data_IF_494062893277
#
_entry.id   IF_494062893277
#
_cell.length_a   1.000
_cell.length_b   1.000
_cell.length_c   1.000
_cell.angle_alpha   90.00
_cell.angle_beta   90.00
_cell.angle_gamma   90.00
#
_symmetry.space_group_name_H-M   'P 1'
#
loop_
_entity.id
_entity.type
_entity.pdbx_description
1 polymer ?
#
# COMPACT_ATOMS: atom_id res chain seq x y z
N UNK A 1 3.68 4.17 -20.48
CA UNK A 1 4.96 3.64 -20.00
C UNK A 1 5.78 4.65 -19.41
N UNK A 2 6.18 3.99 -17.92
CA UNK A 2 7.08 4.19 -16.48
C UNK A 2 7.93 5.54 -17.37
N UNK A 3 8.19 6.17 -16.71
CA UNK A 3 8.94 8.06 -17.26
C UNK A 3 10.19 7.53 -16.22
N UNK A 4 11.21 7.83 -16.38
CA UNK A 4 12.94 7.83 -15.98
C UNK A 4 12.53 8.58 -14.73
N UNK A 5 12.48 8.28 -13.51
CA UNK A 5 13.03 9.06 -12.00
C UNK A 5 13.92 10.18 -12.03
N UNK A 6 13.76 11.31 -13.11
CA UNK A 6 15.14 12.13 -13.05
C UNK A 6 15.12 13.32 -11.69
N UNK A 7 14.88 12.57 -10.70
CA UNK A 7 15.18 13.53 -9.73
C UNK A 7 16.92 14.13 -9.27
N UNK A 8 17.05 14.92 -10.19
CA UNK A 8 18.79 15.65 -9.90
C UNK A 8 19.47 14.93 -8.65
N UNK A 9 21.07 14.14 -9.44
CA UNK A 9 21.33 12.99 -8.67
C UNK A 9 21.65 12.14 -8.97
N UNK A 10 20.69 11.45 -9.70
CA UNK A 10 21.18 9.85 -10.60
C UNK A 10 20.12 9.30 -10.90
N UNK A 11 20.01 8.28 -11.92
CA UNK A 11 19.05 7.65 -12.76
C UNK A 11 18.15 7.10 -11.19
N UNK A 12 17.43 6.88 -10.88
CA UNK A 12 16.61 6.13 -9.76
C UNK A 12 15.70 4.86 -10.30
N UNK A 13 15.90 3.88 -10.79
CA UNK A 13 15.84 2.77 -11.85
C UNK A 13 14.34 2.16 -10.84
N UNK A 14 13.02 2.03 -11.73
CA UNK A 14 12.46 1.30 -11.31
C UNK A 14 12.44 -0.15 -10.62
N UNK A 15 12.78 -0.60 -9.01
CA UNK A 15 13.05 -1.17 -8.82
C UNK A 15 12.33 -1.53 -7.85
N UNK A 16 11.26 -0.50 -7.39
CA UNK A 16 10.69 -1.12 -5.71
C UNK A 16 9.93 0.10 -5.73
N UNK A 17 8.51 -0.60 -5.80
CA UNK A 17 7.48 0.43 -5.30
C UNK A 17 6.62 0.42 -3.84
N UNK A 18 5.97 1.29 -3.30
CA UNK A 18 5.90 1.23 -1.85
C UNK A 18 4.49 1.87 -1.69
N UNK A 19 3.94 1.24 -0.45
CA UNK A 19 2.74 2.61 -0.15
C UNK A 19 2.96 2.73 1.72
N UNK A 20 3.03 3.43 2.46
CA UNK A 20 3.09 3.96 3.75
C UNK A 20 1.99 4.17 4.40
N UNK A 21 1.64 3.68 5.74
CA UNK A 21 0.38 3.68 6.42
C UNK A 21 0.83 4.05 7.91
N UNK A 22 0.14 5.15 8.28
CA UNK A 22 0.52 5.81 9.73
C UNK A 22 -0.08 4.66 10.68
N UNK A 23 0.22 4.27 11.24
CA UNK A 23 -0.19 3.66 12.80
C UNK A 23 -0.60 4.43 13.87
N UNK A 24 -1.73 4.43 14.55
CA UNK A 24 -1.98 5.25 15.83
C UNK A 24 -2.57 4.62 16.74
N UNK A 25 -2.88 4.67 17.80
CA UNK A 25 -3.36 4.10 19.29
C UNK A 25 -4.78 3.88 19.34
N UNK A 26 -5.17 4.78 18.15
CA UNK A 26 -6.91 5.23 18.38
C UNK A 26 -7.42 4.72 17.18
N UNK A 27 -6.44 4.22 15.73
CA UNK A 27 -7.09 3.63 14.83
C UNK A 27 -6.36 2.60 14.23
N UNK A 28 -5.80 2.76 12.92
CA UNK A 28 -5.07 1.69 12.15
C UNK A 28 -3.69 1.66 13.35
N UNK A 29 -3.58 -0.12 13.85
CA UNK A 29 -2.47 -0.14 14.85
C UNK A 29 -1.90 -1.14 14.51
N UNK A 30 -2.15 -1.77 13.54
CA UNK A 30 -1.12 -3.34 12.83
C UNK A 30 -1.83 -3.26 11.19
N UNK A 31 -0.97 -3.99 10.79
CA UNK A 31 -1.35 -4.50 9.28
C UNK A 31 -0.21 -5.96 9.32
N UNK A 32 -1.60 -7.35 9.05
CA UNK A 32 -1.22 -8.57 8.96
C UNK A 32 -2.00 -9.05 7.72
N UNK A 33 -1.25 -10.83 6.97
CA UNK A 33 -1.89 -11.22 6.36
C UNK A 33 -1.37 -10.87 5.07
N UNK A 34 0.16 -10.39 4.72
CA UNK A 34 0.17 -9.28 3.59
C UNK A 34 0.73 -10.71 2.60
N UNK A 35 0.50 -9.95 0.96
CA UNK A 35 0.42 -10.92 -0.12
C UNK A 35 0.50 -9.84 -1.52
N UNK A 36 2.05 -9.86 -2.25
CA UNK A 36 1.55 -9.58 -3.08
C UNK A 36 1.89 -10.17 -4.11
N UNK A 37 1.14 -10.02 -5.63
CA UNK A 37 1.51 -11.26 -6.43
C UNK A 37 1.65 -10.31 -7.71
N UNK A 38 3.15 -10.42 -8.57
CA UNK A 38 2.70 -9.82 -9.84
C UNK A 38 1.67 -10.21 -10.98
N UNK A 39 0.74 -10.01 -11.50
CA UNK A 39 -0.16 -10.19 -12.07
C UNK A 39 0.06 -10.72 -13.60
N UNK A 40 0.86 -9.74 -13.78
CA UNK A 40 1.00 -9.78 -15.49
C UNK A 40 2.30 -10.94 -15.55
N UNK A 41 3.10 -11.40 -14.57
CA UNK A 41 3.83 -12.57 -15.02
C UNK A 41 3.19 -13.71 -14.27
N UNK A 42 2.70 -13.62 -13.18
CA UNK A 42 2.07 -14.83 -12.72
C UNK A 42 2.91 -15.17 -11.10
N UNK A 43 3.52 -14.45 -11.02
CA UNK A 43 4.52 -14.74 -9.67
C UNK A 43 4.05 -14.33 -8.30
N UNK A 44 4.02 -15.27 -7.29
CA UNK A 44 3.28 -14.75 -5.81
C UNK A 44 4.79 -14.32 -5.30
N UNK A 45 4.83 -13.21 -4.74
CA UNK A 45 6.01 -12.24 -4.24
C UNK A 45 6.06 -13.32 -2.81
N UNK A 46 7.47 -13.28 -2.53
CA UNK A 46 7.91 -14.00 -1.03
C UNK A 46 8.07 -12.67 -0.28
N UNK A 47 8.20 -13.26 0.98
CA UNK A 47 8.32 -12.25 1.90
C UNK A 47 10.23 -11.76 2.09
N UNK A 48 10.44 -10.62 2.02
CA UNK A 48 11.97 -10.13 2.91
C UNK A 48 12.07 -9.82 4.17
N UNK A 49 12.21 -10.35 5.31
CA UNK A 49 12.00 -10.05 6.36
C UNK A 49 12.90 -8.67 6.75
N UNK A 50 14.26 -8.80 6.31
CA UNK A 50 15.00 -7.38 6.17
C UNK A 50 14.84 -6.64 5.32
N UNK A 51 14.31 -5.36 4.64
CA UNK A 51 14.46 -4.67 3.66
C UNK A 51 15.76 -4.07 3.45
N UNK A 52 15.48 -3.91 2.04
CA UNK A 52 16.81 -3.69 1.22
C UNK A 52 16.56 -2.31 0.68
N UNK A 53 17.42 -1.38 0.50
CA UNK A 53 17.08 -0.28 -0.21
C UNK A 53 17.60 -0.58 -1.88
N UNK A 54 16.90 -0.09 -2.43
CA UNK A 54 17.79 -0.44 -4.15
C UNK A 54 19.06 -0.01 -4.44
N UNK A 55 19.42 1.13 -3.32
CA UNK A 55 21.20 2.23 -3.56
C UNK A 55 21.69 1.52 -2.14
N UNK A 56 21.14 0.51 -1.79
CA UNK A 56 22.18 -0.63 -0.99
C UNK A 56 22.77 -2.08 -1.53
N UNK A 57 22.21 -2.07 -2.90
CA UNK A 57 22.81 -2.86 -3.40
C UNK A 57 23.88 -2.70 -4.80
N UNK A 58 24.69 -3.65 -4.79
CA UNK A 58 26.30 -3.12 -5.04
C UNK A 58 25.76 -3.33 -6.78
N UNK A 59 25.17 -4.22 -7.27
CA UNK A 59 24.58 -4.25 -8.74
C UNK A 59 23.31 -4.67 -8.94
N UNK A 60 22.97 -4.53 -10.90
CA UNK A 60 21.46 -5.05 -10.94
C UNK A 60 21.06 -6.28 -10.86
N UNK A 61 22.51 -7.30 -10.99
CA UNK A 61 22.03 -8.74 -11.23
C UNK A 61 21.90 -9.07 -9.68
N UNK A 62 22.99 -8.70 -8.75
CA UNK A 62 22.49 -8.47 -7.60
C UNK A 62 21.10 -8.25 -6.67
N UNK A 63 20.55 -7.33 -7.79
CA UNK A 63 19.30 -6.76 -7.02
C UNK A 63 18.01 -8.01 -7.75
N UNK A 64 18.44 -8.48 -8.87
CA UNK A 64 17.30 -9.00 -9.70
C UNK A 64 17.36 -10.76 -9.09
N UNK A 65 18.73 -11.19 -8.64
CA UNK A 65 18.85 -12.43 -8.15
C UNK A 65 17.94 -12.26 -6.78
N UNK A 66 18.14 -11.46 -5.77
CA UNK A 66 18.21 -11.43 -4.45
C UNK A 66 16.99 -10.66 -3.70
N UNK A 67 16.42 -9.47 -4.50
CA UNK A 67 15.55 -8.87 -4.27
C UNK A 67 14.39 -8.76 -4.77
N UNK A 68 14.65 -8.61 -5.91
CA UNK A 68 13.48 -8.64 -6.87
C UNK A 68 12.19 -9.98 -6.62
N UNK A 69 11.04 -9.45 -6.79
CA UNK A 69 9.87 -10.66 -6.89
C UNK A 69 9.87 -11.24 -5.39
N UNK A 70 10.38 -9.74 -4.47
CA UNK A 70 9.82 -9.99 -3.08
C UNK A 70 9.33 -8.88 -2.98
N UNK A 71 8.40 -9.18 -1.60
CA UNK A 71 7.60 -8.31 -0.88
C UNK A 71 8.69 -7.72 0.61
N UNK A 72 7.73 -6.57 1.02
CA UNK A 72 8.13 -6.30 2.77
C UNK A 72 6.91 -5.62 3.45
N UNK A 73 7.46 -5.31 4.23
CA UNK A 73 7.00 -4.47 5.44
C UNK A 73 7.86 -3.86 6.53
N UNK A 74 8.30 -2.90 6.77
CA UNK A 74 9.07 -2.06 6.92
C UNK A 74 8.45 -1.03 8.18
N UNK A 75 8.90 -0.69 9.54
CA UNK A 75 9.22 0.51 10.01
C UNK A 75 10.27 1.35 9.46
N UNK A 76 9.51 2.62 9.27
CA UNK A 76 10.08 3.93 8.42
C UNK A 76 9.85 5.41 9.05
N UNK A 77 9.42 5.20 10.82
CA UNK A 77 8.86 6.21 11.25
C UNK A 77 10.35 7.02 11.48
N UNK A 78 11.52 6.76 11.69
CA UNK A 78 12.68 7.41 11.63
C UNK A 78 13.41 8.01 10.23
N UNK A 79 13.27 7.56 9.49
CA UNK A 79 13.56 7.73 7.47
C UNK A 79 13.09 6.74 6.88
N UNK A 80 12.76 6.85 5.67
CA UNK A 80 12.77 6.64 4.27
C UNK A 80 14.00 5.95 4.08
N UNK A 81 14.95 6.25 4.41
CA UNK A 81 16.29 6.09 3.97
C UNK A 81 16.91 4.84 4.62
N UNK A 82 16.48 4.21 5.98
CA UNK A 82 16.47 3.29 6.17
C UNK A 82 15.79 2.72 7.24
N UNK A 83 15.00 1.75 6.17
CA UNK A 83 13.44 0.75 7.14
C UNK A 83 14.14 0.13 7.79
N UNK A 84 13.52 -0.16 9.22
CA UNK A 84 13.51 -0.95 10.28
C UNK A 84 12.65 -2.47 9.67
N UNK A 85 12.97 -3.59 10.38
CA UNK A 85 11.97 -4.58 9.76
C UNK A 85 11.22 -4.28 10.94
N UNK A 86 10.08 -4.65 10.55
CA UNK A 86 8.72 -5.17 11.28
C UNK A 86 7.78 -6.49 11.19
N UNK A 87 7.94 -7.04 12.18
CA UNK A 87 7.10 -8.35 12.68
C UNK A 87 5.43 -8.16 12.71
N UNK A 88 4.38 -7.88 11.46
CA UNK A 88 3.13 -7.73 11.78
C UNK A 88 2.56 -8.76 12.76
N UNK A 89 2.00 -8.38 13.68
CA UNK A 89 0.98 -8.82 14.89
C UNK A 89 1.93 -8.66 15.82
N UNK A 90 2.96 -8.35 16.03
CA UNK A 90 3.92 -8.59 17.13
C UNK A 90 4.48 -6.78 17.15
N UNK A 91 4.89 -6.20 16.28
CA UNK A 91 5.50 -4.95 16.29
C UNK A 91 4.60 -3.56 15.90
N UNK A 92 3.57 -4.12 16.01
CA UNK A 92 1.80 -3.16 15.89
C UNK A 92 1.94 -2.41 17.50
N UNK A 93 0.80 -1.73 17.55
CA UNK A 93 0.95 -0.56 18.44
C UNK A 93 -0.40 -1.38 19.30
N UNK A 94 -0.26 -1.80 20.53
CA UNK A 94 -0.92 -2.18 21.56
C UNK A 94 -1.93 -1.28 21.75
N UNK A 95 -3.30 -2.03 21.77
CA UNK A 95 -4.67 -1.07 22.01
C UNK A 95 -4.71 -0.63 23.25
N UNK A 96 -4.80 0.49 23.50
CA UNK A 96 -4.27 0.95 24.99
C UNK A 96 -3.35 1.23 25.86
N UNK A 97 -2.39 1.04 25.14
CA UNK A 97 -1.06 1.95 25.61
C UNK A 97 -0.92 3.14 25.20
N UNK A 98 -1.38 4.14 26.13
CA UNK A 98 -1.64 5.48 25.60
C UNK A 98 -0.25 6.04 25.29
N UNK A 99 1.09 5.64 25.76
CA UNK A 99 2.62 5.95 25.73
C UNK A 99 3.12 5.54 24.27
N UNK A 100 2.16 5.26 23.67
CA UNK A 100 3.23 4.73 22.13
C UNK A 100 3.02 5.57 21.07
N UNK A 101 3.95 6.52 20.48
CA UNK A 101 3.77 7.37 19.62
C UNK A 101 2.90 6.42 18.32
N UNK A 102 2.79 7.55 16.90
CA UNK A 102 2.38 6.84 16.22
C UNK A 102 3.55 6.58 15.12
N UNK A 103 3.67 5.39 14.75
CA UNK A 103 4.13 4.55 13.51
C UNK A 103 3.76 4.81 11.99
N UNK A 104 4.98 4.74 11.41
CA UNK A 104 4.99 4.95 9.99
C UNK A 104 5.36 3.68 9.57
N UNK A 105 4.39 2.72 8.64
CA UNK A 105 4.97 1.31 8.45
C UNK A 105 4.76 1.28 6.42
N UNK A 106 5.84 0.77 6.10
CA UNK A 106 5.98 1.17 4.57
C UNK A 106 5.96 -0.35 4.11
N UNK A 107 5.00 -0.78 3.18
CA UNK A 107 4.74 -2.23 2.44
C UNK A 107 5.25 -1.38 1.06
N UNK A 108 6.26 -2.80 1.12
CA UNK A 108 7.04 -2.12 -0.14
C UNK A 108 7.34 -3.52 -1.06
N UNK A 109 7.48 -3.84 -2.22
CA UNK A 109 7.34 -4.72 -3.69
C UNK A 109 8.52 -4.54 -4.09
N UNK A 110 9.24 -5.46 -4.48
CA UNK A 110 10.77 -5.54 -5.65
C UNK A 110 10.17 -5.93 -6.63
N UNK A 111 10.16 -4.84 -7.90
CA UNK A 111 10.57 -5.91 -9.26
C UNK A 111 11.67 -5.47 -9.81
N UNK A 112 12.24 -6.53 -10.49
CA UNK A 112 13.16 -6.48 -11.67
C UNK A 112 13.40 -5.34 -11.81
N UNK A 113 14.84 -5.10 -11.82
CA UNK A 113 15.21 -3.76 -12.91
C UNK A 113 14.44 -3.59 -14.37
N UNK A 114 13.75 -2.63 -13.64
CA UNK A 114 12.60 -2.05 -15.29
C UNK A 114 13.11 -0.89 -15.90
N UNK A 115 13.52 -0.74 -17.18
CA UNK A 115 14.34 0.41 -17.91
C UNK A 115 12.76 0.99 -18.50
N UNK A 116 12.06 -0.06 -19.35
CA UNK A 116 10.21 0.42 -19.37
C UNK A 116 9.57 -0.93 -19.14
N UNK A 117 8.87 -0.26 -19.21
CA UNK A 117 7.13 -1.59 -19.26
C UNK A 117 6.07 -0.25 -19.62
N UNK A 118 5.11 -0.97 -20.85
CA UNK A 118 4.02 -0.33 -21.04
C UNK A 118 3.08 -0.63 -19.69
N UNK A 119 2.76 -1.77 -19.49
CA UNK A 119 1.97 -1.52 -17.58
C UNK A 119 2.68 -2.99 -17.04
N UNK A 120 2.59 -3.14 -15.70
CA UNK A 120 2.84 -4.11 -14.90
C UNK A 120 1.09 -4.30 -13.94
N UNK A 121 0.98 -5.02 -13.76
CA UNK A 121 -0.63 -5.37 -12.59
C UNK A 121 0.15 -5.68 -11.63
N UNK A 122 -0.11 -5.14 -10.25
CA UNK A 122 -0.10 -6.23 -8.94
C UNK A 122 -1.20 -6.55 -8.42
N UNK A 123 -1.93 -7.17 -7.38
CA UNK A 123 -2.16 -7.95 -6.56
C UNK A 123 -1.87 -7.57 -5.29
N UNK A 124 -2.05 -6.46 -4.68
CA UNK A 124 -1.78 -6.53 -3.10
C UNK A 124 -2.65 -6.27 -1.96
N UNK A 125 -2.73 -7.38 -1.63
CA UNK A 125 -3.54 -7.85 -0.12
C UNK A 125 -3.00 -7.86 1.13
N UNK A 126 -3.85 -7.34 2.00
CA UNK A 126 -3.24 -7.33 3.39
C UNK A 126 -4.53 -6.93 4.49
N UNK A 127 -4.28 -7.31 5.60
CA UNK A 127 -5.67 -7.05 6.68
C UNK A 127 -4.94 -6.03 7.38
N UNK A 128 -5.73 -5.20 7.74
CA UNK A 128 -5.89 -3.29 8.76
C UNK A 128 -6.48 -3.84 9.74
N UNK A 129 -5.78 -3.94 10.92
CA UNK A 129 -6.67 -3.76 12.56
C UNK A 129 -6.90 -2.78 13.14
N UNK A 130 -8.06 -2.00 13.61
CA UNK A 130 -8.61 -0.96 14.51
C UNK A 130 -8.72 0.07 13.82
N UNK A 131 -8.82 -0.10 12.08
CA UNK A 131 -8.96 1.07 11.45
C UNK A 131 -10.24 2.06 11.39
N UNK A 132 -11.29 1.58 12.12
CA UNK A 132 -12.54 2.25 12.18
C UNK A 132 -12.38 2.92 13.71
N UNK A 133 -13.25 4.18 13.50
CA UNK A 133 -14.49 4.17 14.84
C UNK A 133 -15.18 4.04 15.15
N UNK A 134 -15.57 3.74 16.06
CA UNK A 134 -16.97 3.23 16.16
C UNK A 134 -17.80 3.91 17.41
N UNK A 135 -18.61 4.74 16.55
CA UNK A 135 -20.27 5.43 17.58
C UNK A 135 -21.32 4.79 17.75
N UNK A 136 -22.06 5.27 18.93
CA UNK A 136 -22.91 4.59 19.37
C UNK A 136 -23.82 3.93 18.39
N UNK A 137 -24.05 4.76 17.16
CA UNK A 137 -24.77 4.38 15.93
C UNK A 137 -24.50 3.67 14.75
N UNK A 138 -22.76 4.14 14.68
CA UNK A 138 -22.49 3.93 13.06
C UNK A 138 -20.90 3.69 13.51
N UNK A 139 -19.75 3.09 12.48
CA UNK A 139 -18.97 3.46 12.50
C UNK A 139 -18.46 3.43 11.33
N UNK A 140 -17.08 4.77 11.24
CA UNK A 140 -16.69 5.31 10.41
C UNK A 140 -15.30 4.53 10.05
N UNK A 141 -14.99 4.66 8.68
CA UNK A 141 -13.44 4.27 8.37
C UNK A 141 -13.11 5.41 7.12
N UNK A 142 -11.98 5.89 7.09
CA UNK A 142 -11.38 6.67 6.26
C UNK A 142 -9.83 6.27 6.00
N UNK A 143 -9.50 5.93 4.65
CA UNK A 143 -8.91 5.10 3.81
C UNK A 143 -7.96 6.15 2.53
N UNK A 144 -6.81 6.57 3.10
CA UNK A 144 -6.06 7.00 1.80
C UNK A 144 -4.99 6.09 1.09
N UNK A 145 -5.25 5.17 -0.06
CA UNK A 145 -4.44 4.56 -0.93
C UNK A 145 -3.57 4.97 -1.19
N UNK A 146 -3.73 6.59 -1.37
CA UNK A 146 -2.50 7.16 -2.65
C UNK A 146 -2.61 8.55 -2.12
N UNK A 147 -1.60 8.27 -1.58
CA UNK A 147 -1.39 10.24 -0.76
C UNK A 147 -0.42 11.24 -1.43
N UNK A 148 0.01 11.82 -1.59
CA UNK A 148 0.47 13.37 -2.02
C UNK A 148 2.12 12.67 -2.19
N UNK A 149 2.24 12.06 -1.21
CA UNK A 149 4.08 11.07 -1.02
C UNK A 149 3.94 10.10 -2.00
N UNK A 150 3.14 9.33 -2.49
CA UNK A 150 3.12 8.19 -3.50
C UNK A 150 3.71 8.55 -4.63
N UNK A 151 4.70 7.56 -4.66
CA UNK A 151 6.12 7.98 -6.04
C UNK A 151 5.78 7.06 -7.41
N UNK A 152 4.67 5.95 -7.20
CA UNK A 152 4.22 5.12 -7.95
C UNK A 152 3.38 5.96 -8.94
N UNK A 153 3.50 5.80 -10.33
CA UNK A 153 3.08 6.15 -11.47
C UNK A 153 1.77 5.71 -11.33
N UNK A 154 0.63 5.87 -11.10
CA UNK A 154 -0.47 4.80 -12.00
C UNK A 154 -1.40 5.02 -12.92
N UNK A 155 -1.66 4.96 -13.55
CA UNK A 155 -2.39 5.41 -15.09
C UNK A 155 -4.07 4.81 -14.55
N UNK A 156 -4.28 3.81 -13.82
CA UNK A 156 -5.93 3.52 -13.76
C UNK A 156 -5.76 2.70 -12.37
N UNK A 157 -6.74 3.04 -11.43
CA UNK A 157 -6.89 3.06 -10.21
C UNK A 157 -8.37 1.98 -10.17
N UNK A 158 -9.02 1.07 -9.90
CA UNK A 158 -10.19 0.53 -9.67
C UNK A 158 -9.93 0.20 -8.22
N UNK A 159 -10.80 0.34 -7.43
CA UNK A 159 -11.27 -0.41 -5.84
C UNK A 159 -12.52 -1.12 -5.48
N UNK A 160 -12.40 -2.25 -4.71
CA UNK A 160 -13.91 -2.60 -4.54
C UNK A 160 -13.87 -2.63 -2.90
N UNK A 161 -14.79 -2.50 -2.31
CA UNK A 161 -14.63 -2.39 -0.65
C UNK A 161 -15.70 -3.48 -0.16
N UNK A 162 -15.58 -4.98 0.62
CA UNK A 162 -16.50 -5.37 0.80
C UNK A 162 -16.73 -5.24 2.61
N UNK A 163 -18.33 -4.90 2.94
CA UNK A 163 -18.45 -4.85 4.13
C UNK A 163 -18.82 -5.86 4.74
N UNK A 164 -18.91 -6.42 6.01
CA UNK A 164 -19.60 -7.21 6.87
C UNK A 164 -20.85 -7.92 6.32
N UNK A 165 -20.94 -9.19 6.31
CA UNK A 165 -22.31 -9.76 5.37
C UNK A 165 -23.54 -9.04 6.02
N UNK A 166 -23.72 -8.67 7.40
CA UNK A 166 -25.30 -7.70 7.44
C UNK A 166 -25.21 -6.19 7.00
N UNK A 167 -23.98 -5.72 6.43
CA UNK A 167 -23.92 -4.46 6.05
C UNK A 167 -24.71 -4.65 4.03
N UNK A 168 -25.67 -3.52 3.99
CA UNK A 168 -26.03 -3.38 2.38
C UNK A 168 -26.08 -2.48 2.28
N UNK A 169 -26.55 -1.67 1.26
CA UNK A 169 -26.34 -0.49 0.44
C UNK A 169 -27.36 0.59 1.12
N UNK A 170 -28.36 0.31 1.92
CA UNK A 170 -29.04 0.70 3.04
C UNK A 170 -28.44 1.38 4.14
N UNK A 171 -27.33 0.14 4.44
CA UNK A 171 -26.61 0.54 5.79
C UNK A 171 -25.55 1.16 5.92
N UNK A 172 -24.88 1.03 4.61
CA UNK A 172 -23.37 1.69 4.19
C UNK A 172 -23.62 2.94 3.69
N UNK A 173 -22.90 3.88 4.00
CA UNK A 173 -22.51 5.33 3.45
C UNK A 173 -20.86 5.26 2.97
N UNK A 174 -20.80 5.84 1.88
CA UNK A 174 -19.42 6.05 1.04
C UNK A 174 -19.31 6.65 0.16
N UNK A 175 -18.32 7.68 0.63
CA UNK A 175 -17.49 9.03 -0.31
C UNK A 175 -16.02 8.50 -0.64
N UNK A 176 -15.98 9.26 -2.08
CA UNK A 176 -14.56 9.08 -3.02
C UNK A 176 -14.04 10.78 -2.50
N UNK A 177 -12.80 10.82 -1.97
CA UNK A 177 -12.57 12.02 -2.36
C UNK A 177 -11.16 12.05 -3.29
N UNK A 178 -11.18 12.65 -4.24
CA UNK A 178 -10.32 13.02 -5.18
C UNK A 178 -10.42 14.13 -5.88
N UNK A 179 -9.50 14.58 -6.52
CA UNK A 179 -9.06 15.44 -7.47
C UNK A 179 -9.39 15.27 -9.00
N UNK A 180 -9.76 14.38 -9.29
CA UNK A 180 -10.04 13.44 -10.68
C UNK A 180 -11.94 13.65 -10.72
N UNK A 181 -11.97 13.47 -11.73
CA UNK A 181 -13.78 13.02 -12.16
C UNK A 181 -13.42 11.43 -11.75
N UNK A 182 -14.33 11.08 -10.93
CA UNK A 182 -14.79 9.58 -10.50
C UNK A 182 -15.87 8.91 -10.83
N UNK A 183 -16.00 7.62 -11.10
CA UNK A 183 -17.31 6.68 -10.86
C UNK A 183 -17.36 6.26 -9.46
N UNK A 184 -18.51 6.23 -8.65
CA UNK A 184 -18.55 5.06 -7.68
C UNK A 184 -20.07 4.82 -7.84
N UNK A 185 -19.55 3.14 -7.48
CA UNK A 185 -21.04 2.43 -7.31
C UNK A 185 -21.13 1.45 -6.11
N UNK A 186 -22.78 1.97 -5.15
CA UNK A 186 -23.05 1.16 -4.34
C UNK A 186 -23.74 0.14 -4.41
N UNK A 187 -23.40 -0.90 -4.37
CA UNK A 187 -24.55 -2.34 -4.64
C UNK A 187 -25.38 -2.52 -3.88
N UNK A 188 -26.64 -3.34 -3.78
CA UNK A 188 -27.54 -3.63 -2.95
C UNK A 188 -26.69 -4.37 -1.92
N UNK A 189 -25.89 -5.29 -1.95
CA UNK A 189 -25.56 -5.69 -1.03
C UNK A 189 -24.28 -5.11 0.28
N UNK A 190 -24.39 -3.67 -0.14
CA UNK A 190 -23.51 -2.87 0.30
C UNK A 190 -22.10 -2.62 -0.34
N UNK A 191 -21.74 -3.64 -1.49
CA UNK A 191 -20.09 -3.60 -1.83
C UNK A 191 -20.34 -1.77 -2.30
N UNK A 192 -18.87 -1.59 -2.08
CA UNK A 192 -18.80 -0.22 -2.92
C UNK A 192 -17.92 -0.48 -4.26
N UNK A 193 -17.61 0.09 -4.99
CA UNK A 193 -16.37 0.15 -5.75
C UNK A 193 -16.76 1.48 -6.72
N UNK A 194 -15.23 1.76 -6.54
CA UNK A 194 -14.43 3.26 -7.55
C UNK A 194 -13.83 2.97 -8.41
N UNK A 195 -13.75 3.85 -9.18
CA UNK A 195 -12.88 3.95 -10.42
C UNK A 195 -12.47 6.23 -10.54
N UNK A 196 -11.60 6.48 -9.84
CA UNK A 196 -11.01 7.97 -10.00
C UNK A 196 -10.96 7.51 -11.85
N UNK A 197 -11.46 8.44 -11.97
CA UNK A 197 -11.04 8.64 -13.86
C UNK A 197 -9.98 9.15 -14.15
N UNK A 198 -9.13 8.15 -15.39
CA UNK A 198 -7.58 8.01 -15.63
C UNK A 198 -6.85 9.05 -15.39
N UNK A 199 -5.53 8.45 -14.53
CA UNK A 199 -4.56 9.52 -14.44
C UNK A 199 -3.08 8.90 -15.74
N UNK A 200 -3.93 9.73 -16.59
CA UNK A 200 -2.77 10.57 -17.77
C UNK A 200 -3.35 11.63 -18.92
N UNK A 201 -2.17 11.65 -19.52
CA UNK A 201 -0.57 11.83 -19.42
C UNK A 201 0.52 12.17 -18.82
#
# INVERSE_FOLDING_TARGET
>A
KLRDRSDDDGDRPWKQLFQQYSLAPGNLTDITDISVRNVTDGIDYAQQTEPKLPSAVSSNEAWNSDYANHWYIADVSASSDNPQPYTPGTDGIQVGESSKSAKTVEIGWNIPVTTEANSMKFEVSFTMHNVATKWQDVASFQWEPFGKKNQVPIGTVTGTVHFPEDITGKTSWAWLHTERTSETKRESDGIYTFRPGSTQP
#
